data_IF_942033078845
#
_entry.id   IF_942033078845
#
_cell.length_a   1.000
_cell.length_b   1.000
_cell.length_c   1.000
_cell.angle_alpha   90.00
_cell.angle_beta   90.00
_cell.angle_gamma   90.00
#
_symmetry.space_group_name_H-M   'P 1'
#
loop_
_entity.id
_entity.type
_entity.pdbx_description
1 polymer ?
#
# COMPACT_ATOMS: atom_id res chain seq x y z
N UNK A 1 30.20 4.17 -1.49
CA UNK A 1 30.77 2.66 -1.03
C UNK A 1 29.77 2.18 -0.66
N UNK A 2 29.53 0.98 0.01
CA UNK A 2 28.85 0.60 1.37
C UNK A 2 29.03 1.03 2.69
N UNK A 3 30.09 1.03 2.94
CA UNK A 3 30.20 1.88 4.26
C UNK A 3 29.72 3.33 4.44
N UNK A 4 29.49 4.13 3.40
CA UNK A 4 28.89 5.17 3.20
C UNK A 4 27.47 5.15 3.44
N UNK A 5 27.08 4.00 3.18
CA UNK A 5 25.64 4.01 3.22
C UNK A 5 24.94 3.54 4.95
N UNK A 6 25.78 2.75 5.50
CA UNK A 6 25.75 3.01 6.96
C UNK A 6 26.02 3.95 7.89
N UNK A 7 26.57 5.03 7.31
CA UNK A 7 26.77 6.51 7.95
C UNK A 7 25.84 7.19 7.10
N UNK A 8 24.89 6.77 6.37
CA UNK A 8 23.53 8.09 6.68
C UNK A 8 22.83 8.46 7.68
N UNK A 9 22.89 9.27 8.00
CA UNK A 9 21.84 9.77 9.15
C UNK A 9 20.42 9.83 8.60
N UNK A 10 19.55 9.05 9.06
CA UNK A 10 17.86 9.10 8.62
C UNK A 10 16.69 9.41 9.92
N UNK A 11 16.49 10.39 9.75
CA UNK A 11 15.88 11.03 10.75
C UNK A 11 16.35 11.06 12.25
N UNK A 12 17.46 10.73 12.95
CA UNK A 12 18.53 10.59 14.18
C UNK A 12 18.67 9.00 13.83
N UNK A 13 18.52 8.10 13.03
CA UNK A 13 18.77 6.75 12.76
C UNK A 13 20.07 6.75 11.95
N UNK A 14 20.78 5.21 12.28
CA UNK A 14 21.62 5.45 11.51
C UNK A 14 21.45 3.54 11.04
N UNK A 15 21.04 3.38 9.89
CA UNK A 15 21.53 1.65 9.24
C UNK A 15 22.30 0.72 9.81
N UNK A 16 21.64 -0.74 9.87
CA UNK A 16 22.47 -1.65 10.70
C UNK A 16 22.26 -2.43 9.71
N UNK A 17 21.24 -2.74 8.83
CA UNK A 17 21.25 -3.39 7.52
C UNK A 17 21.05 -3.01 6.16
N UNK A 18 21.36 -3.58 5.28
CA UNK A 18 21.06 -3.05 3.82
C UNK A 18 20.06 -4.70 2.89
N UNK A 19 18.87 -4.22 2.74
CA UNK A 19 18.36 -5.08 1.34
C UNK A 19 18.59 -4.26 0.34
N UNK A 20 19.23 -5.89 -0.49
CA UNK A 20 19.71 -5.28 -1.97
C UNK A 20 18.61 -6.34 -3.12
N UNK A 21 18.27 -5.39 -3.77
CA UNK A 21 17.08 -6.43 -4.78
C UNK A 21 17.57 -5.89 -6.38
N UNK A 22 15.93 -7.15 -6.86
CA UNK A 22 16.39 -6.72 -8.59
C UNK A 22 15.83 -5.52 -8.68
N UNK A 23 16.52 -4.54 -9.37
CA UNK A 23 15.87 -3.67 -10.48
C UNK A 23 14.66 -3.65 -11.25
N UNK A 24 13.72 -3.48 -10.89
CA UNK A 24 12.56 -3.37 -11.81
C UNK A 24 12.45 -2.54 -13.21
N UNK A 25 11.72 -2.29 -14.08
CA UNK A 25 11.30 -1.34 -15.18
C UNK A 25 10.18 -1.30 -14.87
N UNK A 26 9.67 0.15 -14.08
CA UNK A 26 8.64 0.13 -13.16
C UNK A 26 7.84 1.43 -14.19
N UNK A 27 6.76 0.71 -14.99
CA UNK A 27 5.77 1.73 -15.78
C UNK A 27 5.10 2.57 -15.33
N UNK A 28 4.89 2.36 -14.23
CA UNK A 28 3.97 2.66 -13.16
C UNK A 28 4.00 2.57 -11.53
N UNK A 29 3.81 3.73 -11.11
CA UNK A 29 3.92 3.73 -9.30
C UNK A 29 2.51 3.97 -8.72
N UNK A 30 1.97 2.99 -7.40
CA UNK A 30 0.84 3.26 -7.11
C UNK A 30 1.34 3.73 -5.70
N UNK A 31 -0.11 3.88 -5.10
CA UNK A 31 0.03 3.72 -3.56
C UNK A 31 -1.21 2.97 -3.14
N UNK A 32 -1.10 1.78 -1.97
CA UNK A 32 -1.95 1.22 -1.56
C UNK A 32 -1.74 0.75 0.15
N UNK A 33 -2.71 1.01 0.50
CA UNK A 33 -2.29 1.04 2.13
C UNK A 33 -4.37 0.18 2.76
N UNK A 34 -3.88 -0.65 4.06
CA UNK A 34 -4.73 -0.84 4.74
C UNK A 34 -4.54 -0.25 6.39
N UNK A 35 -5.41 -0.19 6.58
CA UNK A 35 -5.94 0.58 7.92
C UNK A 35 -6.94 0.72 8.69
N UNK A 36 -7.29 0.70 10.63
CA UNK A 36 -8.30 0.61 10.83
C UNK A 36 -8.85 1.71 11.22
N UNK A 37 -9.81 1.74 10.65
CA UNK A 37 -10.85 2.63 10.90
C UNK A 37 -11.38 2.53 12.14
N UNK A 38 -11.36 3.51 13.37
CA UNK A 38 -12.06 3.53 14.49
C UNK A 38 -13.46 3.94 14.32
N UNK A 39 -13.59 4.62 13.61
CA UNK A 39 -15.38 5.42 13.65
C UNK A 39 -16.01 4.47 13.41
N UNK A 40 -15.29 3.52 11.96
CA UNK A 40 -16.27 2.58 11.59
C UNK A 40 -15.94 1.45 12.01
N UNK A 41 -15.46 1.05 12.94
CA UNK A 41 -14.95 0.00 13.42
C UNK A 41 -14.89 -1.08 12.22
N UNK A 42 -14.10 -0.74 11.51
CA UNK A 42 -13.87 -1.18 9.84
C UNK A 42 -12.14 -1.18 9.63
N UNK A 43 -11.93 -2.15 8.61
CA UNK A 43 -10.33 -2.62 7.81
C UNK A 43 -10.90 -1.43 6.89
N UNK A 44 -10.16 -0.81 6.51
CA UNK A 44 -10.31 0.30 5.40
C UNK A 44 -8.76 0.12 4.02
N UNK A 45 -9.22 0.25 2.93
CA UNK A 45 -8.40 -0.14 2.08
C UNK A 45 -8.11 1.60 1.46
N UNK A 46 -6.86 2.25 1.66
CA UNK A 46 -6.73 3.18 0.93
C UNK A 46 -5.61 2.98 -0.57
N UNK A 47 -6.06 3.83 -1.56
CA UNK A 47 -5.26 3.83 -2.51
C UNK A 47 -5.12 5.26 -2.99
N UNK A 48 -4.23 5.62 -3.73
CA UNK A 48 -3.58 6.68 -5.14
C UNK A 48 -3.33 6.65 -6.21
N UNK A 49 -3.80 6.80 -7.24
CA UNK A 49 -3.31 6.56 -8.27
C UNK A 49 -1.33 6.60 -9.03
N UNK A 50 -1.00 7.48 -7.80
CA UNK A 50 0.70 8.03 -7.76
C UNK A 50 0.94 7.19 -6.49
N UNK A 51 2.43 6.55 -6.69
CA UNK A 51 3.23 6.15 -5.61
C UNK A 51 4.45 6.50 -5.42
N UNK A 52 5.57 6.66 -4.65
CA UNK A 52 6.38 7.36 -4.22
C UNK A 52 6.05 8.85 -3.28
N UNK A 53 4.67 8.91 -3.19
CA UNK A 53 3.86 10.55 -2.61
C UNK A 53 4.05 10.26 -1.28
N UNK A 54 4.32 11.29 -0.51
CA UNK A 54 3.94 11.47 1.20
C UNK A 54 2.50 11.47 1.31
N UNK A 55 1.94 10.95 1.88
CA UNK A 55 0.60 10.52 2.27
C UNK A 55 0.10 11.74 3.01
N UNK A 56 0.81 12.23 4.05
CA UNK A 56 0.38 12.72 4.83
C UNK A 56 0.04 14.33 4.50
N UNK A 57 1.00 15.04 2.99
CA UNK A 57 0.55 15.72 2.59
C UNK A 57 -0.62 15.99 1.45
N UNK A 58 -1.32 15.45 1.54
CA UNK A 58 -2.09 15.49 0.36
C UNK A 58 -3.69 15.23 1.78
N UNK A 59 -4.55 15.83 1.00
CA UNK A 59 -6.05 16.02 1.30
C UNK A 59 -6.77 14.18 1.00
N UNK A 60 -6.82 13.75 2.36
CA UNK A 60 -7.34 12.63 2.92
C UNK A 60 -8.81 12.37 1.39
N UNK A 61 -9.75 13.70 1.20
CA UNK A 61 -10.31 13.35 0.03
C UNK A 61 -9.57 13.02 -1.51
N UNK A 62 -8.08 12.77 -1.69
CA UNK A 62 -7.74 12.73 -2.84
C UNK A 62 -7.75 11.16 -3.28
N UNK A 63 -7.99 10.77 -2.01
CA UNK A 63 -7.68 8.83 -2.23
C UNK A 63 -8.82 8.47 -2.33
N UNK A 64 -8.97 6.90 -3.11
CA UNK A 64 -9.85 6.03 -2.78
C UNK A 64 -9.91 5.29 -2.00
N UNK A 65 -11.14 5.58 -1.01
CA UNK A 65 -11.37 4.65 0.39
C UNK A 65 -12.42 3.84 0.47
N UNK A 66 -12.27 2.70 0.91
CA UNK A 66 -13.47 1.65 0.90
C UNK A 66 -13.06 0.81 2.02
N UNK A 67 -14.21 0.42 2.93
CA UNK A 67 -14.33 -0.72 3.66
C UNK A 67 -14.16 -1.49 3.07
N UNK A 68 -13.34 -2.67 3.42
CA UNK A 68 -12.89 -4.19 3.54
C UNK A 68 -13.15 -5.21 4.47
N UNK A 69 -13.67 -5.90 3.86
CA UNK A 69 -14.03 -7.21 4.18
C UNK A 69 -13.87 -8.47 3.69
N UNK A 70 -13.50 -9.95 4.05
CA UNK A 70 -12.80 -11.09 3.38
C UNK A 70 -14.04 -11.27 1.86
N UNK A 71 -15.61 -11.12 2.42
CA UNK A 71 -16.20 -11.15 1.51
C UNK A 71 -17.20 -9.82 -0.10
N UNK A 72 -16.05 -8.74 0.23
CA UNK A 72 -16.28 -7.50 -0.24
C UNK A 72 -15.08 -7.03 -1.12
N UNK A 73 -13.98 -8.15 -1.48
CA UNK A 73 -13.07 -8.08 -1.67
C UNK A 73 -12.60 -7.79 -3.24
N UNK A 74 -13.56 -8.70 -3.82
CA UNK A 74 -13.92 -8.88 -5.35
C UNK A 74 -14.35 -7.46 -5.59
N UNK A 75 -15.13 -7.40 -5.45
CA UNK A 75 -16.23 -6.05 -5.23
C UNK A 75 -15.00 -4.68 -5.13
N UNK A 76 -14.72 -4.67 -4.11
CA UNK A 76 -13.45 -3.17 -3.79
C UNK A 76 -12.28 -3.63 -4.97
N UNK A 77 -11.89 -4.57 -5.71
CA UNK A 77 -10.47 -4.60 -6.29
C UNK A 77 -11.18 -4.17 -7.79
N UNK A 78 -12.26 -4.66 -7.94
CA UNK A 78 -12.69 -3.91 -9.41
C UNK A 78 -13.00 -2.40 -9.35
N UNK A 79 -13.31 -2.02 -8.22
CA UNK A 79 -13.41 -0.71 -7.97
C UNK A 79 -12.00 0.33 -8.24
N UNK A 80 -11.05 -0.40 -7.36
CA UNK A 80 -10.01 -0.06 -7.34
C UNK A 80 -9.26 -0.24 -8.66
N UNK A 81 -9.43 -1.36 -9.50
CA UNK A 81 -8.95 -1.35 -10.73
C UNK A 81 -9.43 -0.56 -11.34
N UNK A 82 -10.62 -0.23 -11.49
CA UNK A 82 -11.17 0.96 -12.36
C UNK A 82 -10.45 2.81 -11.58
N UNK A 83 -10.57 2.77 -10.39
CA UNK A 83 -9.88 3.99 -9.82
C UNK A 83 -8.59 4.20 -10.55
N UNK A 84 -7.67 3.29 -10.33
CA UNK A 84 -6.27 2.91 -10.90
C UNK A 84 -5.90 3.09 -12.19
N UNK A 85 -7.05 3.26 -13.21
CA UNK A 85 -7.10 2.95 -14.67
C UNK A 85 -6.31 1.43 -14.82
N UNK A 86 -6.58 0.27 -14.46
CA UNK A 86 -5.55 -1.01 -14.46
C UNK A 86 -6.98 -2.02 -14.78
N UNK A 87 -7.91 -1.89 -15.63
CA UNK A 87 -9.36 -2.53 -15.97
C UNK A 87 -8.97 -4.19 -15.82
N UNK A 88 -7.85 -4.84 -16.78
CA UNK A 88 -7.44 -5.51 -17.24
C UNK A 88 -6.11 -6.14 -16.09
N UNK A 89 -6.02 -5.41 -15.27
CA UNK A 89 -5.36 -6.44 -13.88
C UNK A 89 -6.38 -6.19 -12.86
N UNK A 90 -7.61 -6.11 -13.24
CA UNK A 90 -8.30 -6.45 -11.74
C UNK A 90 -8.36 -7.82 -11.40
N UNK A 91 -8.43 -9.10 -11.93
CA UNK A 91 -7.68 -10.24 -11.37
C UNK A 91 -6.72 -10.24 -10.49
N UNK A 92 -5.50 -9.67 -10.52
CA UNK A 92 -4.16 -9.77 -10.13
C UNK A 92 -4.43 -8.69 -8.73
N UNK A 93 -5.28 -7.69 -9.09
CA UNK A 93 -5.51 -6.67 -7.68
C UNK A 93 -6.35 -7.36 -7.10
N UNK A 94 -7.25 -8.25 -7.21
CA UNK A 94 -8.48 -8.84 -6.40
C UNK A 94 -7.15 -9.60 -5.69
N UNK A 95 -6.32 -10.61 -6.07
CA UNK A 95 -5.61 -11.71 -5.59
C UNK A 95 -4.62 -10.81 -4.58
N UNK A 96 -4.05 -9.45 -5.06
CA UNK A 96 -2.97 -8.62 -3.94
C UNK A 96 -4.47 -8.43 -2.88
N UNK A 97 -5.24 -8.03 -2.81
CA UNK A 97 -6.17 -7.53 -2.09
C UNK A 97 -6.10 -8.37 -1.13
N UNK A 98 -6.52 -9.80 -1.48
CA UNK A 98 -7.05 -10.75 -0.69
C UNK A 98 -5.75 -11.13 0.51
N UNK A 99 -5.09 -11.54 -0.43
CA UNK A 99 -3.68 -11.82 0.35
C UNK A 99 -3.16 -10.61 1.43
N UNK A 100 -3.39 -9.45 0.96
CA UNK A 100 -2.63 -8.44 2.19
C UNK A 100 -3.67 -7.87 2.71
N UNK A 101 -5.42 -8.30 2.54
CA UNK A 101 -5.94 -8.23 3.95
C UNK A 101 -6.17 -9.60 4.68
N UNK A 102 -5.85 -10.58 4.03
CA UNK A 102 -5.57 -11.62 5.08
C UNK A 102 -4.39 -12.06 5.95
N UNK A 103 -2.95 -10.89 5.00
CA UNK A 103 -2.15 -10.45 5.94
C UNK A 103 -1.95 -9.50 7.19
N UNK A 104 -3.05 -8.82 6.77
CA UNK A 104 -3.01 -7.73 8.02
C UNK A 104 -4.18 -8.06 8.94
N UNK A 105 -4.73 -8.99 8.73
CA UNK A 105 -5.93 -9.86 9.87
C UNK A 105 -5.02 -10.87 10.33
N UNK A 106 -4.12 -11.63 10.28
CA UNK A 106 -3.39 -13.32 10.04
C UNK A 106 -2.10 -12.37 11.50
N UNK A 107 -1.57 -10.71 10.98
CA UNK A 107 -0.69 -10.59 11.98
C UNK A 107 -1.29 -9.76 12.67
N UNK A 108 -2.51 -9.26 13.36
CA UNK A 108 -3.27 -7.83 13.83
C UNK A 108 -2.36 -6.53 13.58
N UNK A 109 -2.07 -6.56 11.98
CA UNK A 109 -1.88 -5.65 11.94
C UNK A 109 -2.41 -3.90 12.27
N UNK A 110 -1.39 -3.32 12.17
CA UNK A 110 -2.59 -1.37 12.52
C UNK A 110 -2.54 -0.94 11.46
N UNK A 111 -1.15 -1.06 10.45
CA UNK A 111 -1.16 -0.93 9.26
C UNK A 111 -0.65 -2.14 8.32
N UNK A 112 -1.03 -1.05 7.32
CA UNK A 112 0.00 -2.47 6.04
C UNK A 112 0.40 -1.49 5.07
N UNK A 113 1.20 -0.78 4.56
CA UNK A 113 1.45 -0.12 3.18
C UNK A 113 2.14 -0.71 2.56
N UNK A 114 2.31 -0.12 0.96
CA UNK A 114 2.81 -0.72 -0.19
C UNK A 114 3.08 0.81 -0.59
N UNK A 115 4.21 0.82 -0.84
CA UNK A 115 4.51 2.63 -1.29
C UNK A 115 5.87 2.39 -2.28
N UNK A 116 6.02 2.27 -3.47
CA UNK A 116 5.31 2.40 -4.26
C UNK A 116 4.71 1.04 -4.30
#
# INVERSE_FOLDING_TARGET
TIQRLFALDIGGYTPTKLLAEEVLSIARECYISFTINREQSSIELLAHTSGGIDVEEHDRAAFFRQAITPQTVHTVAEALAEYLSLPEQAFALEDMVANCLRCFIDNDCLLLEINP
#
